data_IF_849417830177
#
_entry.id   IF_849417830177
#
_cell.length_a   1.000
_cell.length_b   1.000
_cell.length_c   1.000
_cell.angle_alpha   90.00
_cell.angle_beta   90.00
_cell.angle_gamma   90.00
#
_symmetry.space_group_name_H-M   'P 1'
#
loop_
_entity.id
_entity.type
_entity.pdbx_description
1 polymer ?
#
# COMPACT_ATOMS: atom_id res chain seq x y z
N UNK A 1 43.62 28.24 -25.21
CA UNK A 1 42.65 28.71 -24.75
C UNK A 1 42.12 27.44 -24.36
N UNK A 2 42.81 26.64 -23.39
CA UNK A 2 41.76 25.18 -22.52
C UNK A 2 40.67 25.56 -21.77
N UNK A 3 39.70 25.10 -22.52
CA UNK A 3 38.40 24.97 -21.97
C UNK A 3 38.10 23.89 -20.72
N UNK A 4 38.09 23.74 -19.42
CA UNK A 4 38.31 22.70 -18.89
C UNK A 4 36.95 22.69 -18.51
N UNK A 5 36.01 21.29 -18.91
CA UNK A 5 34.85 21.05 -18.68
C UNK A 5 35.06 20.11 -17.40
N UNK A 6 34.86 20.56 -16.24
CA UNK A 6 34.82 20.10 -15.58
C UNK A 6 33.26 19.32 -15.25
N UNK A 7 33.11 17.98 -15.58
CA UNK A 7 31.79 17.34 -15.80
C UNK A 7 31.85 16.84 -14.42
N UNK A 8 31.16 18.08 -13.35
CA UNK A 8 30.75 17.44 -12.03
C UNK A 8 29.63 15.79 -12.16
N UNK A 9 30.63 14.68 -11.75
CA UNK A 9 30.21 13.56 -11.48
C UNK A 9 28.95 13.45 -10.28
N UNK A 10 27.90 13.43 -10.40
CA UNK A 10 26.81 13.00 -9.45
C UNK A 10 26.90 11.77 -8.58
N UNK A 11 27.76 11.47 -7.86
CA UNK A 11 27.61 9.88 -7.24
C UNK A 11 26.64 9.85 -6.61
N UNK A 12 25.45 8.84 -7.27
CA UNK A 12 24.12 9.03 -7.01
C UNK A 12 24.55 7.40 -5.53
N UNK A 13 24.53 8.00 -4.29
CA UNK A 13 25.16 6.82 -3.60
C UNK A 13 23.60 6.05 -3.49
N UNK A 14 23.85 5.17 -3.62
CA UNK A 14 21.74 4.20 -3.74
C UNK A 14 21.65 4.11 -1.86
N UNK A 15 20.74 4.75 -1.75
CA UNK A 15 20.07 4.36 -0.16
C UNK A 15 19.58 3.01 -0.16
N UNK A 16 20.21 3.15 0.86
CA UNK A 16 20.40 1.36 1.80
C UNK A 16 18.79 1.33 2.04
N UNK A 17 18.12 -0.14 1.11
CA UNK A 17 16.43 -0.16 1.36
C UNK A 17 16.86 -1.45 2.52
N UNK A 18 14.78 -1.14 2.76
CA UNK A 18 14.86 -1.92 3.99
C UNK A 18 15.12 -3.45 4.01
N UNK A 19 15.76 -4.29 4.95
CA UNK A 19 15.88 -5.74 4.53
C UNK A 19 15.07 -6.22 4.92
N UNK A 20 13.48 -6.19 4.63
CA UNK A 20 12.41 -7.08 4.83
C UNK A 20 11.85 -6.92 3.25
N UNK A 21 10.99 -8.51 3.49
CA UNK A 21 10.28 -8.40 2.40
C UNK A 21 8.90 -8.07 2.25
N UNK A 22 8.26 -7.39 1.43
CA UNK A 22 7.01 -7.03 1.54
C UNK A 22 5.75 -7.66 0.96
N UNK A 23 5.00 -8.54 1.01
CA UNK A 23 3.55 -9.30 0.00
C UNK A 23 2.49 -8.22 0.32
N UNK A 24 1.93 -7.60 -0.74
CA UNK A 24 -0.04 -8.01 -0.37
C UNK A 24 -0.33 -8.68 -1.06
N UNK A 25 -1.50 -9.17 -0.28
CA UNK A 25 -2.12 -10.40 -0.71
C UNK A 25 -3.28 -9.17 -0.95
N UNK A 26 -4.67 -9.22 -1.54
CA UNK A 26 -5.79 -8.65 -1.67
C UNK A 26 -7.00 -9.73 -2.65
N UNK A 27 -8.36 -9.50 -2.09
CA UNK A 27 -9.44 -10.17 -3.21
C UNK A 27 -9.34 -9.73 -4.30
N UNK A 28 -9.72 -10.29 -5.77
CA UNK A 28 -9.74 -10.16 -7.13
C UNK A 28 -10.14 -8.68 -7.48
N UNK A 29 -11.30 -8.92 -6.74
CA UNK A 29 -12.43 -8.10 -6.93
C UNK A 29 -13.19 -7.26 -5.24
N UNK A 30 -14.22 -6.12 -5.54
CA UNK A 30 -14.76 -6.16 -4.47
C UNK A 30 -16.22 -5.20 -4.83
N UNK A 31 -17.29 -4.86 -3.88
CA UNK A 31 -18.37 -4.03 -4.15
C UNK A 31 -18.14 -2.86 -3.71
N UNK A 32 -18.92 -2.07 -4.18
CA UNK A 32 -18.90 -0.55 -3.60
C UNK A 32 -19.45 -0.21 -2.69
N UNK A 33 -18.93 0.62 -1.58
CA UNK A 33 -19.29 0.16 -0.31
C UNK A 33 -19.20 -0.36 0.86
N UNK A 34 -18.76 -1.50 0.49
CA UNK A 34 -18.58 -2.67 0.92
C UNK A 34 -16.73 -2.77 1.49
N UNK A 35 -16.58 -3.07 2.66
CA UNK A 35 -15.34 -3.32 3.33
C UNK A 35 -14.67 -4.62 2.80
N UNK A 36 -13.75 -3.85 2.26
CA UNK A 36 -12.40 -5.11 2.04
C UNK A 36 -11.10 -5.57 2.89
N UNK A 37 -11.09 -6.96 3.25
CA UNK A 37 -9.72 -7.15 4.01
C UNK A 37 -8.83 -7.19 2.72
N UNK A 38 -7.57 -6.57 3.35
CA UNK A 38 -6.28 -6.47 2.36
C UNK A 38 -5.30 -7.09 3.65
N UNK A 39 -4.73 -7.68 3.47
CA UNK A 39 -3.31 -8.78 4.34
C UNK A 39 -1.95 -8.58 3.56
N UNK A 40 -1.12 -7.23 4.29
CA UNK A 40 0.49 -7.33 4.11
C UNK A 40 1.03 -8.11 4.82
N UNK A 41 1.85 -8.80 4.45
CA UNK A 41 2.58 -9.94 5.09
C UNK A 41 4.43 -9.13 4.70
N UNK A 42 5.19 -9.41 6.02
CA UNK A 42 6.33 -8.73 6.02
C UNK A 42 7.35 -9.86 6.75
N UNK A 43 8.20 -9.95 5.89
CA UNK A 43 9.63 -10.84 6.54
C UNK A 43 10.22 -10.60 6.95
N UNK A 44 11.14 -10.10 7.74
CA UNK A 44 12.97 -10.12 8.33
C UNK A 44 13.83 -10.95 7.60
N UNK A 45 14.77 -10.47 6.79
CA UNK A 45 15.36 -10.86 6.02
C UNK A 45 16.45 -11.22 6.72
N UNK A 46 16.72 -10.35 8.02
CA UNK A 46 18.02 -10.67 8.88
C UNK A 46 17.65 -11.83 10.26
N UNK A 47 18.84 -12.31 10.09
CA UNK A 47 19.05 -12.99 11.49
C UNK A 47 19.03 -12.53 12.81
N UNK A 48 19.00 -10.67 12.97
CA UNK A 48 18.46 -10.09 14.11
C UNK A 48 17.22 -9.57 14.13
N UNK A 49 16.88 -8.43 15.23
CA UNK A 49 15.59 -7.31 14.99
C UNK A 49 15.98 -6.17 14.28
N UNK A 50 15.02 -6.11 13.55
CA UNK A 50 15.12 -5.12 12.28
C UNK A 50 13.84 -4.27 12.73
N UNK A 51 14.48 -3.17 12.81
CA UNK A 51 15.66 -2.78 12.22
C UNK A 51 16.36 -2.72 13.68
N UNK A 52 17.96 -2.76 13.95
CA UNK A 52 19.02 -3.08 15.05
C UNK A 52 19.26 -1.85 15.48
N UNK A 53 18.95 -0.73 15.25
CA UNK A 53 19.25 0.26 16.37
C UNK A 53 17.95 0.53 17.15
N UNK A 54 18.35 1.43 18.50
CA UNK A 54 17.17 1.40 19.53
C UNK A 54 16.03 2.24 18.77
N UNK A 55 16.73 3.46 18.02
CA UNK A 55 15.68 4.67 18.09
C UNK A 55 14.97 4.37 16.40
N UNK A 56 15.37 3.38 15.76
CA UNK A 56 14.59 3.10 14.60
C UNK A 56 13.69 1.89 14.33
N UNK A 57 12.62 2.19 13.44
CA UNK A 57 11.44 1.38 13.53
C UNK A 57 11.25 0.97 11.83
N UNK A 58 10.28 0.33 11.96
CA UNK A 58 9.54 0.09 10.42
C UNK A 58 7.78 1.21 10.74
N UNK A 59 7.82 1.98 9.40
CA UNK A 59 6.67 2.18 9.30
C UNK A 59 5.66 1.77 8.16
N UNK A 60 4.49 1.20 8.43
CA UNK A 60 4.18 0.72 7.41
C UNK A 60 2.64 1.27 6.79
N UNK A 61 2.37 1.54 5.90
CA UNK A 61 0.96 2.33 5.17
C UNK A 61 0.30 1.23 4.29
N UNK A 62 -0.69 2.09 4.16
CA UNK A 62 -1.37 1.34 2.53
C UNK A 62 -2.45 1.95 2.50
N UNK A 63 -2.35 2.25 1.01
CA UNK A 63 -3.01 3.66 0.10
C UNK A 63 -3.45 2.98 -1.04
N UNK A 64 -4.31 3.69 -1.32
CA UNK A 64 -5.08 3.08 -2.98
C UNK A 64 -4.77 4.59 -4.10
N UNK A 65 -4.41 3.81 -5.16
CA UNK A 65 -4.99 4.71 -6.69
C UNK A 65 -5.40 3.77 -7.44
N UNK A 66 -6.48 4.97 -8.17
CA UNK A 66 -7.35 4.41 -8.94
C UNK A 66 -7.14 4.79 -10.10
N UNK A 67 -6.68 3.71 -11.21
CA UNK A 67 -6.25 3.51 -11.94
C UNK A 67 -6.87 4.13 -13.22
N UNK A 68 -6.51 5.15 -14.27
CA UNK A 68 -7.39 5.68 -14.71
C UNK A 68 -7.58 6.98 -15.27
N UNK A 69 -7.35 7.69 -13.38
CA UNK A 69 -7.56 9.14 -12.82
C UNK A 69 -6.03 9.78 -13.62
N UNK A 70 -6.59 11.08 -14.03
CA UNK A 70 -5.37 11.63 -14.76
C UNK A 70 -4.57 12.44 -13.76
N UNK A 71 -4.84 12.22 -12.23
CA UNK A 71 -4.07 12.24 -11.58
C UNK A 71 -3.49 11.50 -10.62
N UNK A 72 -2.41 10.63 -10.70
CA UNK A 72 -1.03 10.07 -9.88
C UNK A 72 -1.04 10.93 -8.40
N UNK A 73 -2.36 11.53 -7.45
CA UNK A 73 -1.47 11.63 -6.18
C UNK A 73 -1.58 10.67 -5.53
N UNK A 74 0.08 10.51 -5.35
CA UNK A 74 0.51 9.24 -4.46
C UNK A 74 0.17 10.18 -3.79
N UNK A 75 -0.91 9.96 -2.33
CA UNK A 75 -0.86 10.77 -1.29
C UNK A 75 0.19 11.18 -0.58
N UNK A 76 0.63 12.15 0.01
CA UNK A 76 1.13 12.00 1.13
C UNK A 76 0.86 11.14 2.05
N UNK A 77 1.48 10.83 3.21
CA UNK A 77 0.75 9.56 4.38
C UNK A 77 -0.30 10.31 4.93
N UNK A 78 -1.23 10.99 4.29
CA UNK A 78 -2.37 11.93 5.09
C UNK A 78 -3.62 10.76 5.49
N UNK A 79 -3.83 9.84 4.08
CA UNK A 79 -5.12 8.48 4.56
C UNK A 79 -4.50 7.57 4.51
N UNK A 80 -3.29 7.11 5.22
CA UNK A 80 -3.10 5.71 5.41
C UNK A 80 -3.99 5.08 6.50
N UNK A 81 -4.38 3.50 6.62
CA UNK A 81 -4.44 2.99 7.67
C UNK A 81 -3.04 2.50 8.60
N UNK A 82 -2.85 3.51 9.24
CA UNK A 82 -0.98 3.25 9.66
C UNK A 82 -1.00 2.10 10.89
N UNK A 83 -0.21 1.26 10.27
CA UNK A 83 0.54 0.51 11.60
C UNK A 83 1.39 1.44 12.83
N UNK A 84 1.08 1.03 13.91
CA UNK A 84 2.07 1.73 14.76
C UNK A 84 3.51 1.41 14.63
N UNK A 85 4.76 2.44 14.88
CA UNK A 85 5.98 1.68 14.07
C UNK A 85 6.31 0.72 15.24
N UNK A 86 7.42 -0.23 14.65
CA UNK A 86 7.67 -1.36 15.08
C UNK A 86 9.14 -2.24 14.64
N UNK A 87 9.16 -3.14 15.41
CA UNK A 87 10.50 -3.87 14.67
C UNK A 87 9.92 -5.35 14.29
N UNK A 88 10.50 -6.02 14.05
CA UNK A 88 10.46 -7.68 13.26
C UNK A 88 11.76 -8.44 14.18
N UNK A 89 11.25 -9.51 15.13
CA UNK A 89 12.05 -10.25 15.54
C UNK A 89 12.87 -11.02 14.50
N UNK A 90 14.27 -11.40 14.53
CA UNK A 90 14.86 -12.43 13.57
C UNK A 90 14.05 -13.44 13.08
N UNK A 91 14.23 -13.50 10.99
CA UNK A 91 13.34 -14.39 10.61
C UNK A 91 12.24 -13.85 11.12
N UNK A 92 11.31 -12.97 11.48
CA UNK A 92 10.06 -13.25 11.41
C UNK A 92 9.07 -12.92 10.24
N UNK A 93 8.23 -13.25 10.51
CA UNK A 93 7.22 -13.36 9.39
C UNK A 93 5.55 -12.76 10.35
N UNK A 94 5.41 -11.47 10.08
CA UNK A 94 4.43 -10.94 10.87
C UNK A 94 3.17 -10.58 9.25
N UNK A 95 2.06 -10.67 10.14
CA UNK A 95 1.22 -10.54 8.83
C UNK A 95 -0.19 -9.33 9.35
N UNK A 96 -0.20 -7.99 8.84
CA UNK A 96 -1.06 -6.74 9.45
C UNK A 96 -2.21 -6.90 8.28
N UNK A 97 -3.53 -7.17 9.04
CA UNK A 97 -4.85 -6.71 8.29
C UNK A 97 -5.38 -4.97 7.97
N UNK A 98 -5.52 -4.53 6.94
CA UNK A 98 -6.36 -3.39 6.68
C UNK A 98 -7.77 -3.36 5.75
N UNK A 99 -8.94 -2.89 6.17
CA UNK A 99 -9.69 -2.70 5.93
C UNK A 99 -9.78 -1.01 4.97
N UNK A 100 -10.73 -1.37 3.72
CA UNK A 100 -10.83 -0.86 2.90
C UNK A 100 -11.97 -0.86 2.50
N UNK A 101 -12.26 0.17 2.06
CA UNK A 101 -13.84 0.84 1.34
C UNK A 101 -13.68 1.39 0.41
N UNK A 102 -13.93 1.35 -1.22
CA UNK A 102 -14.19 1.86 -1.71
C UNK A 102 -15.75 2.39 -2.47
N UNK A 103 -16.11 3.61 -2.81
CA UNK A 103 -17.39 4.55 -2.55
C UNK A 103 -17.60 4.68 -4.20
N UNK A 104 -16.61 4.60 -4.86
CA UNK A 104 -16.65 4.42 -6.89
C UNK A 104 -16.45 3.05 -7.32
N UNK A 105 -17.21 2.90 -8.62
CA UNK A 105 -16.89 1.84 -8.93
C UNK A 105 -15.39 1.88 -10.07
N UNK A 106 -14.51 0.75 -10.03
CA UNK A 106 -13.19 1.20 -10.68
C UNK A 106 -12.35 0.14 -10.35
N UNK A 107 -11.34 0.63 -11.15
CA UNK A 107 -9.80 -0.24 -11.09
C UNK A 107 -9.07 0.39 -9.85
N UNK A 108 -9.10 0.14 -9.15
CA UNK A 108 -8.21 0.54 -7.66
C UNK A 108 -6.33 -0.15 -7.85
N UNK A 109 -5.77 0.12 -7.76
CA UNK A 109 -4.12 0.13 -7.39
C UNK A 109 -3.86 0.40 -6.00
N UNK A 110 -3.36 -0.68 -5.11
CA UNK A 110 -3.27 -1.22 -3.75
C UNK A 110 -1.91 -1.04 -3.61
N UNK A 111 -1.68 -0.08 -2.97
CA UNK A 111 0.14 -0.50 -2.42
C UNK A 111 0.33 -0.32 -1.26
N UNK A 112 1.09 -1.21 -0.80
CA UNK A 112 1.70 -1.67 0.45
C UNK A 112 3.01 -1.53 0.88
N UNK A 113 3.49 0.11 1.70
CA UNK A 113 4.65 0.94 1.56
C UNK A 113 5.41 0.39 3.06
N UNK A 114 6.30 0.12 3.37
CA UNK A 114 7.54 0.17 4.38
C UNK A 114 8.45 0.57 4.07
N UNK A 115 9.05 1.78 5.32
CA UNK A 115 10.17 2.92 5.19
C UNK A 115 10.60 1.94 6.70
N UNK A 116 12.16 2.69 6.57
CA UNK A 116 12.28 2.56 8.24
C UNK A 116 12.86 4.01 8.46
N UNK A 117 12.03 4.53 9.59
CA UNK A 117 12.16 5.69 10.55
C UNK A 117 12.98 5.84 11.54
N UNK A 118 13.53 6.87 11.83
CA UNK A 118 14.26 6.84 13.02
C UNK A 118 13.26 8.27 13.49
N UNK A 119 13.14 8.05 15.04
CA UNK A 119 12.70 8.49 16.11
C UNK A 119 13.31 9.78 16.11
N UNK A 120 13.28 11.07 16.08
CA UNK A 120 13.37 12.44 16.34
C UNK A 120 13.01 12.56 17.71
N UNK A 121 11.98 12.98 17.84
CA UNK A 121 11.29 13.85 19.08
C UNK A 121 9.43 12.88 19.04
N UNK A 122 9.67 12.77 20.43
CA UNK A 122 8.05 12.62 20.74
C UNK A 122 7.45 13.57 22.22
N UNK A 123 6.43 14.31 21.54
CA UNK A 123 5.96 15.01 22.73
C UNK A 123 4.72 13.96 22.88
N UNK A 124 4.11 14.12 24.44
CA UNK A 124 3.40 13.47 24.89
C UNK A 124 3.30 11.89 24.40
N UNK A 125 2.37 11.04 24.84
CA UNK A 125 2.38 9.67 24.05
C UNK A 125 1.30 9.48 23.20
N UNK A 126 2.06 8.93 22.45
CA UNK A 126 1.64 8.76 20.68
C UNK A 126 0.09 7.54 20.74
N UNK A 127 -1.04 8.05 20.49
CA UNK A 127 -1.92 7.41 20.27
C UNK A 127 -2.73 7.07 18.67
N UNK A 128 -1.93 5.08 18.98
CA UNK A 128 -2.20 5.12 17.23
C UNK A 128 -3.36 4.22 17.23
N UNK A 129 -4.39 4.34 18.19
CA UNK A 129 -5.50 4.01 17.62
C UNK A 129 -6.42 4.91 16.37
N UNK A 130 -6.26 6.05 16.54
CA UNK A 130 -6.94 6.56 15.37
C UNK A 130 -5.94 7.09 14.15
N UNK A 131 -6.30 7.49 13.15
CA UNK A 131 -5.55 7.96 12.19
C UNK A 131 -4.85 9.56 12.32
N UNK A 132 -3.18 9.10 12.76
CA UNK A 132 -2.67 10.65 12.85
C UNK A 132 -2.50 11.56 11.56
N UNK A 133 -2.86 13.01 11.83
CA UNK A 133 -2.69 14.16 11.08
C UNK A 133 -1.39 13.73 10.19
N UNK A 134 -0.76 13.60 9.22
CA UNK A 134 0.70 13.69 8.64
C UNK A 134 0.67 14.77 7.75
N UNK A 135 2.06 15.47 8.50
CA UNK A 135 2.64 16.95 7.56
C UNK A 135 3.95 16.04 7.54
N UNK A 136 4.40 17.01 6.54
CA UNK A 136 6.11 17.04 5.86
C UNK A 136 6.44 18.23 6.39
N UNK A 137 7.74 17.65 6.99
CA UNK A 137 8.22 19.08 7.53
C UNK A 137 9.97 19.16 7.13
N UNK A 138 10.37 19.59 6.04
CA UNK A 138 11.62 19.76 4.95
C UNK A 138 11.66 17.78 4.63
N UNK A 139 12.71 17.00 5.52
CA UNK A 139 13.04 15.85 4.99
C UNK A 139 12.05 14.77 6.26
N UNK A 140 11.60 15.80 7.11
CA UNK A 140 10.72 15.00 8.69
C UNK A 140 9.46 14.78 7.84
N UNK A 141 9.26 13.15 8.72
CA UNK A 141 7.73 13.10 8.93
C UNK A 141 7.41 13.23 10.09
N UNK A 142 6.37 14.49 10.60
CA UNK A 142 5.52 14.75 11.55
C UNK A 142 4.19 14.12 11.46
N UNK A 143 3.93 13.27 12.35
CA UNK A 143 2.60 12.68 12.81
C UNK A 143 2.21 13.19 14.24
N UNK A 144 0.98 13.42 14.17
CA UNK A 144 -0.07 14.58 15.58
C UNK A 144 -1.24 13.91 15.37
N UNK A 145 -1.47 13.90 16.96
CA UNK A 145 -2.87 13.26 17.23
C UNK A 145 -3.34 14.23 18.52
N UNK A 146 -4.23 14.29 18.94
CA UNK A 146 -5.20 14.78 19.92
C UNK A 146 -3.62 15.03 21.30
N UNK A 147 -3.35 15.57 21.50
CA UNK A 147 -2.12 15.66 22.73
C UNK A 147 -1.23 15.08 22.56
N UNK A 148 -0.67 14.55 21.36
CA UNK A 148 0.93 13.69 20.89
C UNK A 148 1.63 14.26 19.38
N UNK A 149 2.15 14.44 19.39
CA UNK A 149 2.69 14.61 18.33
C UNK A 149 4.63 13.92 18.06
N UNK A 150 4.48 13.18 17.07
CA UNK A 150 5.96 12.36 16.82
C UNK A 150 6.60 13.08 15.83
N UNK A 151 7.97 13.03 15.64
CA UNK A 151 8.79 13.71 14.42
C UNK A 151 9.82 12.30 14.48
N UNK A 152 9.60 12.40 13.09
CA UNK A 152 10.46 10.73 12.10
C UNK A 152 11.15 11.24 10.97
N UNK A 153 12.49 10.49 11.06
CA UNK A 153 13.28 10.95 10.02
C UNK A 153 13.15 9.58 9.06
N UNK A 154 12.57 9.37 7.54
CA UNK A 154 12.77 8.92 6.43
C UNK A 154 14.20 8.45 7.08
N UNK A 155 14.69 7.19 6.61
CA UNK A 155 15.94 6.18 6.48
C UNK A 155 15.95 5.80 5.58
N UNK A 156 17.07 5.99 4.53
CA UNK A 156 16.79 5.22 3.05
C UNK A 156 15.74 4.73 2.43
N UNK A 157 15.79 3.98 1.50
CA UNK A 157 15.01 3.61 0.34
C UNK A 157 13.44 2.93 1.37
N UNK A 158 12.53 3.37 0.04
CA UNK A 158 11.16 2.74 0.68
C UNK A 158 10.76 1.22 -0.17
N UNK A 159 10.46 0.14 0.50
CA UNK A 159 9.98 -0.83 -0.47
C UNK A 159 8.65 -1.15 -0.55
N UNK A 160 8.05 -1.55 -1.47
CA UNK A 160 6.53 -1.64 -1.73
C UNK A 160 6.23 -2.79 -2.34
N UNK A 161 5.32 -3.25 -2.40
CA UNK A 161 4.05 -3.94 -2.86
C UNK A 161 2.76 -4.07 -3.23
N UNK A 162 2.50 -3.81 -4.77
CA UNK A 162 1.04 -3.58 -5.49
C UNK A 162 0.19 -4.77 -6.06
N UNK A 163 -0.50 -4.42 -5.90
CA UNK A 163 -1.74 -5.31 -6.32
C UNK A 163 -2.85 -4.20 -7.15
N UNK A 164 -3.49 -4.91 -7.88
CA UNK A 164 -4.91 -4.47 -8.49
C UNK A 164 -5.99 -5.38 -7.95
N UNK A 165 -6.85 -4.52 -7.81
CA UNK A 165 -8.55 -5.09 -7.69
C UNK A 165 -9.52 -4.15 -8.39
N UNK A 166 -10.39 -4.79 -8.64
CA UNK A 166 -11.47 -4.22 -9.63
C UNK A 166 -13.03 -4.24 -8.22
N UNK A 167 -13.03 -2.62 -8.44
CA UNK A 167 -14.07 -2.39 -7.55
C UNK A 167 -15.22 -2.28 -8.50
N UNK A 168 -16.51 -3.26 -8.38
CA UNK A 168 -17.82 -3.24 -9.01
C UNK A 168 -19.02 -2.97 -8.23
N UNK A 169 -19.74 -2.06 -9.22
CA UNK A 169 -21.08 -1.49 -8.59
C UNK A 169 -21.92 -3.23 -9.14
N UNK A 170 -23.23 -3.48 -8.12
CA UNK A 170 -24.14 -3.87 -8.08
C UNK A 170 -24.82 -4.82 -9.67
N UNK A 171 -24.85 -3.04 -10.42
CA UNK A 171 -25.03 -3.42 -11.46
C UNK A 171 -24.27 -4.10 -12.54
N UNK A 172 -23.35 -3.21 -12.87
CA UNK A 172 -21.62 -4.50 -13.38
C UNK A 172 -21.90 -5.91 -13.39
N UNK A 173 -22.06 -6.52 -11.67
CA UNK A 173 -22.36 -7.74 -11.01
C UNK A 173 -23.19 -8.51 -11.86
N UNK A 174 -24.64 -7.60 -11.82
CA UNK A 174 -25.89 -7.72 -12.98
C UNK A 174 -25.80 -8.15 -14.41
N UNK A 175 -24.98 -7.44 -15.05
CA UNK A 175 -25.00 -7.27 -16.30
C UNK A 175 -23.76 -8.25 -17.02
N UNK A 176 -23.04 -8.76 -15.99
CA UNK A 176 -22.28 -9.56 -16.18
C UNK A 176 -23.04 -11.56 -16.31
N UNK A 177 -23.38 -11.16 -15.20
CA UNK A 177 -24.55 -12.28 -15.04
C UNK A 177 -25.41 -12.86 -15.55
N UNK A 178 -26.30 -11.68 -16.44
CA UNK A 178 -27.51 -11.57 -17.98
C UNK A 178 -26.16 -11.76 -19.35
N UNK A 179 -25.56 -11.21 -19.19
CA UNK A 179 -24.37 -12.05 -20.35
C UNK A 179 -24.38 -13.73 -19.87
N UNK A 180 -23.43 -13.93 -19.02
CA UNK A 180 -22.96 -15.52 -18.88
C UNK A 180 -24.37 -15.97 -19.11
N UNK A 181 -25.97 -15.82 -18.94
CA UNK A 181 -26.65 -16.52 -19.01
C UNK A 181 -27.52 -15.85 -20.52
N UNK A 182 -27.09 -15.18 -20.94
CA UNK A 182 -27.25 -15.28 -22.73
C UNK A 182 -26.41 -16.10 -23.44
N UNK A 183 -25.09 -16.32 -23.17
CA UNK A 183 -24.33 -17.08 -23.48
C UNK A 183 -24.89 -18.56 -23.66
N UNK A 184 -25.10 -19.21 -22.18
CA UNK A 184 -25.24 -20.28 -21.69
C UNK A 184 -26.59 -20.53 -22.41
N UNK A 185 -27.70 -19.81 -22.87
CA UNK A 185 -28.74 -20.01 -23.17
C UNK A 185 -28.63 -20.47 -24.70
N UNK A 186 -27.60 -19.66 -25.59
CA UNK A 186 -27.21 -19.33 -27.05
C UNK A 186 -26.55 -20.98 -27.21
N UNK A 187 -25.58 -21.42 -26.50
CA UNK A 187 -25.07 -22.69 -26.56
C UNK A 187 -26.09 -23.76 -26.71
N UNK A 188 -26.91 -23.39 -25.37
CA UNK A 188 -28.33 -25.00 -25.59
C UNK A 188 -29.03 -24.49 -26.46
N UNK A 189 -29.69 -23.66 -27.28
CA UNK A 189 -30.25 -23.49 -28.10
C UNK A 189 -29.77 -23.85 -29.72
N UNK A 190 -28.31 -23.86 -29.80
CA UNK A 190 -27.61 -24.31 -30.93
C UNK A 190 -27.68 -26.17 -30.78
N UNK A 191 -27.37 -26.04 -29.51
CA UNK A 191 -27.03 -27.69 -29.21
C UNK A 191 -28.34 -28.58 -29.55
N UNK A 192 -29.81 -27.98 -28.82
CA UNK A 192 -31.04 -28.52 -29.27
C UNK A 192 -31.07 -29.04 -30.85
N UNK A 193 -30.91 -27.73 -31.62
CA UNK A 193 -31.25 -27.47 -33.09
C UNK A 193 -30.52 -28.41 -33.60
N UNK A 194 -28.88 -28.62 -33.72
CA UNK A 194 -27.96 -29.99 -33.93
C UNK A 194 -28.53 -31.20 -33.29
N UNK A 195 -28.86 -31.52 -32.44
CA UNK A 195 -29.82 -32.84 -31.82
C UNK A 195 -30.82 -33.13 -32.30
N UNK A 196 -31.76 -32.51 -33.26
CA UNK A 196 -33.21 -32.65 -33.42
C UNK A 196 -32.99 -32.97 -34.71
N UNK A 197 -31.88 -32.60 -35.51
CA UNK A 197 -31.95 -33.67 -36.91
C UNK A 197 -31.36 -34.58 -36.71
#
# INVERSE_FOLDING_TARGET
MNTNNSRIRVEVKELPQPKVKVRLITPPFSLVGRKVKVKVVLQNETNSTYPSEENRFLLLDVYTTRVGANKIIIPPLSIGKFHPPFKLKPNEKRAFVFTLKFDVPGIYRIHARVREVRLLESRGTPKWERPPMVSTLERNLVLAGSGWQTTLEPVGAVKEDRKVLRCMSVYEVLMILGALGAIISAIFSALLYFTRQ
#
